data_IF_180225892312
#
_entry.id   IF_180225892312
#
_cell.length_a   1.000
_cell.length_b   1.000
_cell.length_c   1.000
_cell.angle_alpha   90.00
_cell.angle_beta   90.00
_cell.angle_gamma   90.00
#
_symmetry.space_group_name_H-M   'P 1'
#
loop_
_entity.id
_entity.type
_entity.pdbx_description
1 polymer ?
#
# COMPACT_ATOMS: atom_id res chain seq x y z
N UNK A 1 -42.23 -9.11 13.71
CA UNK A 1 -43.17 -8.23 14.44
C UNK A 1 -42.90 -7.11 14.56
N UNK A 2 -44.16 -6.24 14.33
CA UNK A 2 -43.89 -4.61 14.63
C UNK A 2 -43.89 -4.44 16.23
N UNK A 3 -43.25 -3.65 16.29
CA UNK A 3 -42.45 -2.84 17.41
C UNK A 3 -43.64 -1.98 18.19
N UNK A 4 -44.76 -2.52 19.25
CA UNK A 4 -45.42 -2.02 20.02
C UNK A 4 -46.42 -2.90 20.08
N UNK A 5 -46.39 -4.28 20.12
CA UNK A 5 -48.15 -4.93 19.44
C UNK A 5 -48.75 -4.72 21.23
N UNK A 6 -47.83 -5.18 22.20
CA UNK A 6 -48.17 -4.95 23.50
C UNK A 6 -48.53 -3.75 24.27
N UNK A 7 -48.16 -2.34 23.41
CA UNK A 7 -48.37 -1.19 24.21
C UNK A 7 -49.47 -0.68 25.08
N UNK A 8 -50.54 -1.39 25.01
CA UNK A 8 -52.02 -1.18 25.40
C UNK A 8 -52.14 -2.66 26.36
N UNK A 9 -51.50 -3.64 26.58
CA UNK A 9 -51.62 -4.47 27.46
C UNK A 9 -50.78 -4.65 28.70
N UNK A 10 -49.89 -3.83 29.10
CA UNK A 10 -48.67 -3.29 29.56
C UNK A 10 -48.97 -3.51 31.01
N UNK A 11 -50.19 -2.68 31.73
CA UNK A 11 -50.47 -2.44 33.31
C UNK A 11 -51.38 -3.45 33.41
N UNK A 12 -52.01 -4.54 32.74
CA UNK A 12 -52.34 -5.78 33.84
C UNK A 12 -52.45 -6.70 33.39
N UNK A 13 -51.46 -6.97 32.22
CA UNK A 13 -50.94 -8.58 31.64
C UNK A 13 -49.44 -8.91 32.62
N UNK A 14 -49.92 -10.06 32.79
CA UNK A 14 -49.15 -10.54 34.33
C UNK A 14 -48.23 -11.84 33.41
N UNK A 15 -49.04 -12.33 32.49
CA UNK A 15 -48.49 -13.90 32.00
C UNK A 15 -48.22 -13.54 30.55
N UNK A 16 -47.54 -14.36 29.40
CA UNK A 16 -47.82 -14.08 28.05
C UNK A 16 -47.20 -15.32 27.65
N UNK A 17 -48.58 -16.19 27.31
CA UNK A 17 -48.03 -17.09 26.80
C UNK A 17 -47.69 -17.27 25.11
N UNK A 18 -46.55 -17.66 24.79
CA UNK A 18 -46.10 -17.90 23.38
C UNK A 18 -45.46 -19.16 22.66
N UNK A 19 -45.81 -20.03 23.88
CA UNK A 19 -44.79 -21.38 23.45
C UNK A 19 -45.84 -22.23 21.87
N UNK A 20 -45.04 -23.14 22.23
CA UNK A 20 -45.81 -24.12 20.62
C UNK A 20 -45.88 -22.94 19.60
N UNK A 21 -45.20 -22.28 18.86
CA UNK A 21 -45.63 -21.53 17.65
C UNK A 21 -44.46 -21.70 16.55
N UNK A 22 -44.18 -20.71 15.98
CA UNK A 22 -43.24 -21.09 14.64
C UNK A 22 -42.18 -19.57 14.90
N UNK A 23 -42.32 -18.71 15.86
CA UNK A 23 -41.31 -18.05 16.23
C UNK A 23 -39.46 -17.98 15.61
N UNK A 24 -39.71 -17.86 15.16
CA UNK A 24 -37.51 -17.71 14.86
C UNK A 24 -36.62 -16.91 15.73
N UNK A 25 -37.45 -15.06 15.99
CA UNK A 25 -36.84 -14.40 16.34
C UNK A 25 -38.02 -13.19 16.79
N UNK A 26 -37.38 -13.13 17.99
CA UNK A 26 -38.53 -11.68 18.12
C UNK A 26 -37.62 -10.61 18.58
N UNK A 27 -38.11 -8.80 18.72
CA UNK A 27 -37.49 -8.20 18.59
C UNK A 27 -37.46 -7.88 20.46
N UNK A 28 -36.13 -7.51 21.37
CA UNK A 28 -37.15 -7.09 22.64
C UNK A 28 -37.05 -6.11 23.04
N UNK A 29 -37.54 -5.15 21.90
CA UNK A 29 -38.27 -3.86 22.52
C UNK A 29 -39.74 -4.18 21.94
N UNK A 30 -40.26 -5.65 21.62
CA UNK A 30 -41.69 -5.76 21.83
C UNK A 30 -42.31 -5.83 22.91
N UNK A 31 -41.22 -6.45 23.89
CA UNK A 31 -41.45 -6.70 25.35
C UNK A 31 -40.82 -5.61 26.52
N UNK A 32 -40.39 -4.44 25.81
CA UNK A 32 -39.84 -3.50 26.72
C UNK A 32 -41.14 -2.67 27.29
N UNK A 33 -41.82 -2.75 26.66
CA UNK A 33 -43.15 -1.88 27.10
C UNK A 33 -44.44 -2.95 28.20
N UNK A 34 -43.96 -4.08 28.36
CA UNK A 34 -44.38 -5.75 28.91
C UNK A 34 -43.60 -5.69 30.45
N UNK A 35 -44.40 -5.64 31.22
CA UNK A 35 -44.25 -6.17 32.99
C UNK A 35 -44.39 -7.51 33.16
N UNK A 36 -45.05 -8.66 31.82
CA UNK A 36 -45.33 -9.58 31.97
C UNK A 36 -44.33 -10.73 32.33
N UNK A 37 -44.79 -12.07 32.62
CA UNK A 37 -43.76 -13.59 32.80
C UNK A 37 -44.32 -14.40 31.27
N UNK A 38 -43.28 -14.28 30.42
CA UNK A 38 -43.28 -14.85 28.85
C UNK A 38 -42.95 -16.09 29.24
N UNK A 39 -43.82 -17.40 28.71
CA UNK A 39 -43.38 -18.25 27.97
C UNK A 39 -43.11 -18.92 26.62
N UNK A 40 -41.58 -19.28 26.07
CA UNK A 40 -41.38 -18.96 25.04
C UNK A 40 -41.22 -20.07 23.88
N UNK A 41 -41.28 -21.35 25.54
CA UNK A 41 -40.72 -22.72 24.90
C UNK A 41 -41.45 -23.12 23.50
N UNK A 42 -40.79 -24.43 23.15
CA UNK A 42 -41.27 -25.02 22.09
C UNK A 42 -41.52 -24.42 20.70
N UNK A 43 -40.28 -22.88 20.23
CA UNK A 43 -40.19 -22.44 19.02
C UNK A 43 -39.12 -22.88 18.63
N UNK A 44 -39.11 -22.45 17.19
CA UNK A 44 -37.83 -22.73 16.18
C UNK A 44 -37.05 -21.26 16.31
N UNK A 45 -36.35 -21.64 17.55
CA UNK A 45 -35.64 -20.43 18.08
C UNK A 45 -33.90 -20.17 17.02
N UNK A 46 -33.92 -19.52 16.41
CA UNK A 46 -32.54 -18.56 15.76
C UNK A 46 -31.49 -18.06 17.08
N UNK A 47 -30.68 -19.17 17.71
CA UNK A 47 -29.74 -18.94 18.74
C UNK A 47 -28.86 -17.92 17.88
N UNK A 48 -28.62 -16.49 18.35
CA UNK A 48 -28.18 -15.53 17.37
C UNK A 48 -28.13 -14.47 18.95
N UNK A 49 -27.59 -13.46 18.58
CA UNK A 49 -27.66 -12.39 20.06
C UNK A 49 -28.92 -11.48 19.92
N UNK A 50 -29.84 -11.53 19.21
CA UNK A 50 -30.57 -11.04 19.44
C UNK A 50 -31.46 -11.79 20.16
N UNK A 51 -31.56 -13.37 20.38
CA UNK A 51 -32.10 -13.97 21.24
C UNK A 51 -31.74 -13.68 22.43
N UNK A 52 -30.03 -13.53 22.63
CA UNK A 52 -29.87 -13.36 23.84
C UNK A 52 -29.78 -11.93 24.55
N UNK A 53 -30.53 -11.08 23.53
CA UNK A 53 -30.42 -9.69 24.19
C UNK A 53 -32.19 -9.22 24.48
N UNK A 54 -33.29 -10.39 23.98
CA UNK A 54 -34.55 -11.13 24.56
C UNK A 54 -34.70 -11.49 25.63
N UNK A 55 -33.98 -12.30 25.93
CA UNK A 55 -33.82 -13.50 26.79
C UNK A 55 -33.36 -12.55 28.39
N UNK A 56 -32.02 -11.62 28.25
CA UNK A 56 -31.89 -10.34 29.09
C UNK A 56 -32.52 -9.49 29.46
N UNK A 57 -33.69 -9.15 28.30
CA UNK A 57 -34.85 -8.48 28.70
C UNK A 57 -36.44 -8.81 29.45
N UNK A 58 -36.19 -10.08 29.28
CA UNK A 58 -37.85 -10.56 29.39
C UNK A 58 -38.24 -11.42 30.71
N UNK A 59 -39.09 -11.68 31.28
CA UNK A 59 -38.89 -12.29 32.53
C UNK A 59 -39.10 -13.87 32.30
N UNK A 60 -38.77 -14.81 32.30
CA UNK A 60 -39.25 -16.04 31.76
C UNK A 60 -40.15 -16.74 32.83
N UNK A 61 -40.95 -17.60 32.48
CA UNK A 61 -41.86 -18.85 33.13
C UNK A 61 -41.05 -19.51 33.84
N UNK A 62 -41.07 -19.50 34.82
CA UNK A 62 -40.15 -21.00 35.78
C UNK A 62 -40.78 -21.63 35.62
N UNK A 63 -40.07 -22.91 34.81
CA UNK A 63 -39.79 -24.34 34.27
C UNK A 63 -40.56 -24.04 32.58
N UNK A 64 -39.74 -23.29 32.15
CA UNK A 64 -39.92 -22.85 30.74
C UNK A 64 -38.49 -22.82 30.31
N UNK A 65 -38.00 -22.64 31.02
CA UNK A 65 -36.04 -21.99 30.74
C UNK A 65 -35.70 -23.06 29.64
N UNK A 66 -35.78 -24.74 30.41
CA UNK A 66 -35.51 -25.98 29.59
C UNK A 66 -36.02 -25.74 27.86
N UNK A 67 -36.68 -25.30 27.65
CA UNK A 67 -38.15 -25.93 26.49
C UNK A 67 -37.49 -24.74 25.55
N UNK A 68 -36.72 -23.35 25.89
CA UNK A 68 -35.71 -22.81 24.78
C UNK A 68 -35.02 -23.09 24.12
N UNK A 69 -35.00 -23.93 23.23
CA UNK A 69 -33.96 -24.99 22.29
C UNK A 69 -33.63 -24.52 20.64
N UNK A 70 -32.17 -24.21 20.71
CA UNK A 70 -32.00 -23.62 19.67
C UNK A 70 -32.06 -24.70 18.33
N UNK A 71 -32.79 -24.25 17.20
CA UNK A 71 -33.31 -24.84 15.80
C UNK A 71 -32.26 -24.63 15.15
N UNK A 72 -32.00 -23.35 14.82
CA UNK A 72 -30.71 -22.41 13.72
C UNK A 72 -29.88 -22.10 14.47
N UNK A 73 -28.73 -21.87 14.50
CA UNK A 73 -27.96 -21.28 14.51
C UNK A 73 -26.29 -21.04 13.55
N UNK A 74 -25.38 -19.98 13.77
CA UNK A 74 -24.73 -19.88 13.11
C UNK A 74 -23.63 -21.12 12.73
N UNK A 75 -23.52 -21.50 13.95
CA UNK A 75 -22.44 -22.90 14.28
C UNK A 75 -23.65 -24.05 14.81
N UNK A 76 -23.46 -25.35 13.88
CA UNK A 76 -24.06 -26.59 13.98
C UNK A 76 -24.04 -27.52 15.07
N UNK A 77 -22.94 -27.11 15.90
CA UNK A 77 -22.81 -27.51 16.85
C UNK A 77 -23.49 -26.75 18.03
N UNK A 78 -24.19 -25.96 18.23
CA UNK A 78 -25.57 -25.14 18.94
C UNK A 78 -26.84 -25.45 18.65
N UNK A 79 -26.83 -26.60 17.60
CA UNK A 79 -28.68 -26.87 17.12
C UNK A 79 -28.90 -28.01 18.38
N UNK A 80 -30.19 -27.93 18.89
CA UNK A 80 -30.42 -29.08 19.48
C UNK A 80 -30.24 -28.84 21.33
N UNK A 81 -29.42 -28.07 21.45
CA UNK A 81 -28.76 -27.08 22.50
C UNK A 81 -30.06 -26.44 23.88
N UNK A 82 -30.03 -26.63 24.78
CA UNK A 82 -31.18 -25.40 25.27
C UNK A 82 -30.23 -24.13 25.61
N UNK A 83 -30.90 -22.89 25.19
CA UNK A 83 -30.26 -21.78 24.84
C UNK A 83 -29.26 -21.17 26.02
N UNK A 84 -29.97 -20.95 27.19
CA UNK A 84 -29.60 -21.00 28.60
C UNK A 84 -28.39 -21.38 29.10
N UNK A 85 -28.21 -22.52 28.56
CA UNK A 85 -26.70 -23.77 28.49
C UNK A 85 -25.85 -22.42 27.94
N UNK A 86 -26.29 -22.22 26.81
CA UNK A 86 -25.30 -21.59 25.98
C UNK A 86 -24.69 -20.21 26.48
N UNK A 87 -25.56 -19.25 26.65
CA UNK A 87 -25.37 -18.54 27.22
C UNK A 87 -23.98 -18.23 28.42
N UNK A 88 -24.28 -19.63 29.09
CA UNK A 88 -23.02 -19.14 30.27
C UNK A 88 -21.94 -19.51 29.86
N UNK A 89 -21.71 -19.99 28.78
CA UNK A 89 -19.99 -20.20 27.95
C UNK A 89 -19.96 -19.77 26.84
N UNK A 90 -20.73 -18.74 26.26
CA UNK A 90 -20.53 -17.95 24.83
C UNK A 90 -21.55 -17.09 24.46
N UNK A 91 -20.43 -16.07 24.57
CA UNK A 91 -21.27 -14.90 24.24
C UNK A 91 -21.73 -14.61 22.79
N UNK A 92 -23.02 -14.39 22.50
CA UNK A 92 -23.24 -14.53 20.79
C UNK A 92 -23.17 -13.43 20.71
N UNK A 93 -23.39 -12.25 21.44
CA UNK A 93 -23.22 -10.67 21.23
C UNK A 93 -21.55 -10.43 20.73
N UNK A 94 -20.57 -10.48 21.42
CA UNK A 94 -19.25 -10.48 21.57
C UNK A 94 -18.51 -11.19 20.29
N UNK A 95 -18.69 -12.90 20.21
CA UNK A 95 -18.56 -13.93 19.55
C UNK A 95 -18.23 -12.64 17.92
N UNK A 96 -19.51 -12.55 17.46
CA UNK A 96 -19.31 -11.83 16.01
C UNK A 96 -18.87 -10.68 15.68
N UNK A 97 -18.79 -9.42 16.82
CA UNK A 97 -17.88 -8.57 16.68
C UNK A 97 -16.26 -8.82 16.77
N UNK A 98 -15.74 -9.64 18.15
CA UNK A 98 -14.73 -10.49 17.98
C UNK A 98 -14.13 -10.71 16.37
N UNK A 99 -14.62 -11.88 16.48
CA UNK A 99 -14.67 -12.44 14.93
C UNK A 99 -14.30 -11.77 13.67
N UNK A 100 -15.26 -10.83 13.54
CA UNK A 100 -14.71 -9.50 12.31
C UNK A 100 -13.53 -9.24 12.89
N UNK A 101 -13.68 -8.60 13.97
CA UNK A 101 -12.37 -7.50 14.25
C UNK A 101 -11.02 -8.33 13.60
N UNK A 102 -11.07 -9.32 14.81
CA UNK A 102 -9.85 -10.29 14.48
C UNK A 102 -9.45 -10.61 12.45
N UNK A 103 -10.67 -10.98 11.80
CA UNK A 103 -10.50 -11.13 10.17
C UNK A 103 -9.92 -10.17 9.53
N UNK A 104 -10.20 -8.74 10.14
CA UNK A 104 -10.17 -7.83 9.30
C UNK A 104 -8.48 -7.35 9.44
N UNK A 105 -7.62 -7.73 10.77
CA UNK A 105 -6.57 -7.23 11.57
C UNK A 105 -5.59 -8.31 10.37
N UNK A 106 -6.21 -9.67 10.22
CA UNK A 106 -5.56 -10.63 9.71
C UNK A 106 -4.99 -10.21 8.00
N UNK A 107 -6.66 -10.12 7.62
CA UNK A 107 -6.06 -9.50 5.65
C UNK A 107 -5.32 -8.01 5.92
N UNK A 108 -5.88 -7.34 6.92
CA UNK A 108 -5.05 -5.98 6.80
C UNK A 108 -3.32 -6.50 6.83
N UNK A 109 -2.99 -6.99 7.84
CA UNK A 109 -1.49 -7.51 8.50
C UNK A 109 -1.10 -8.24 6.86
N UNK A 110 -1.63 -9.55 6.39
CA UNK A 110 -1.40 -9.87 5.04
C UNK A 110 -1.32 -9.32 4.17
N UNK A 111 -2.29 -8.58 4.12
CA UNK A 111 -1.94 -7.23 2.51
C UNK A 111 -1.21 -6.20 2.21
N UNK A 112 -0.55 -5.59 3.69
CA UNK A 112 0.42 -5.11 4.25
C UNK A 112 1.61 -5.58 3.90
N UNK A 113 1.98 -6.97 4.26
CA UNK A 113 3.03 -7.67 4.18
C UNK A 113 3.56 -7.57 2.29
N UNK A 114 2.33 -8.55 1.93
CA UNK A 114 2.27 -8.25 0.58
C UNK A 114 2.83 -7.40 -0.37
N UNK A 115 1.59 -5.94 0.00
CA UNK A 115 2.43 -4.57 -0.34
C UNK A 115 3.74 -4.18 -0.38
N UNK A 116 4.64 -4.47 1.15
CA UNK A 116 5.93 -3.96 1.36
C UNK A 116 6.48 -4.85 0.44
N UNK A 117 6.87 -6.53 0.80
CA UNK A 117 7.39 -6.95 -0.33
C UNK A 117 7.29 -6.76 -1.75
N UNK A 118 6.50 -6.73 -2.20
CA UNK A 118 6.44 -6.05 -3.39
C UNK A 118 7.11 -4.94 -3.67
N UNK A 119 6.72 -3.94 -2.80
CA UNK A 119 7.59 -2.77 -2.90
C UNK A 119 9.21 -2.94 -2.79
N UNK A 120 9.45 -4.10 -2.23
CA UNK A 120 10.63 -3.64 -1.84
C UNK A 120 11.03 -4.67 -2.51
N UNK A 121 10.59 -5.56 -3.50
CA UNK A 121 11.31 -6.53 -4.76
C UNK A 121 11.42 -5.20 -6.18
N UNK A 122 10.21 -4.23 -6.19
CA UNK A 122 10.08 -3.54 -6.57
C UNK A 122 11.58 -2.31 -6.58
N UNK A 123 11.86 -1.94 -6.03
CA UNK A 123 12.88 -0.89 -5.45
C UNK A 123 13.72 -2.09 -6.19
N UNK A 124 14.27 -2.85 -5.58
CA UNK A 124 15.42 -3.50 -5.77
C UNK A 124 15.74 -3.51 -6.90
N UNK A 125 14.99 -3.97 -8.12
CA UNK A 125 14.72 -4.39 -9.29
C UNK A 125 15.12 -3.48 -9.60
N UNK A 126 14.36 -1.85 -9.51
CA UNK A 126 14.43 -0.51 -10.00
C UNK A 126 15.82 -0.36 -10.10
N UNK A 127 16.52 -0.39 -8.49
CA UNK A 127 18.08 -0.18 -8.19
C UNK A 127 19.12 -1.21 -9.45
N UNK A 128 19.00 -2.45 -9.39
CA UNK A 128 19.61 -2.69 -10.44
C UNK A 128 19.51 -2.41 -11.99
N UNK A 129 18.47 -2.26 -12.36
CA UNK A 129 18.02 -1.78 -13.87
C UNK A 129 18.75 -0.37 -13.96
N UNK A 130 18.93 0.60 -12.84
CA UNK A 130 18.79 1.97 -12.53
C UNK A 130 21.17 1.80 -12.80
N UNK A 131 21.72 0.60 -12.08
CA UNK A 131 22.69 0.37 -11.84
C UNK A 131 23.48 -0.12 -13.13
N UNK A 132 22.81 -0.74 -13.93
CA UNK A 132 22.99 -1.37 -15.21
C UNK A 132 22.84 -0.09 -16.42
N UNK A 133 21.82 1.08 -15.99
CA UNK A 133 21.73 1.88 -16.79
C UNK A 133 23.34 2.64 -16.77
N UNK A 134 23.62 3.15 -15.17
CA UNK A 134 24.92 3.69 -15.39
C UNK A 134 25.67 3.57 -15.94
N UNK A 135 26.32 2.31 -15.65
CA UNK A 135 27.09 1.48 -16.95
C UNK A 135 27.60 1.88 -18.26
N UNK A 136 25.84 2.01 -18.89
CA UNK A 136 26.31 2.22 -19.92
C UNK A 136 26.36 3.64 -20.40
N UNK A 137 26.08 4.34 -19.64
CA UNK A 137 26.00 6.11 -19.47
C UNK A 137 27.73 6.46 -19.32
N UNK A 138 28.47 5.53 -18.21
CA UNK A 138 29.87 5.88 -18.07
C UNK A 138 30.65 5.10 -19.34
N UNK A 139 30.51 4.06 -20.12
CA UNK A 139 30.95 3.86 -21.47
C UNK A 139 30.55 4.77 -22.50
N UNK A 140 30.36 5.61 -22.37
CA UNK A 140 30.00 6.42 -23.28
C UNK A 140 31.05 7.47 -23.55
N UNK A 141 31.77 7.89 -24.36
CA UNK A 141 33.12 9.35 -25.02
C UNK A 141 32.63 10.48 -24.11
N UNK A 142 33.25 10.78 -23.07
CA UNK A 142 32.64 11.82 -21.97
C UNK A 142 32.74 13.56 -23.27
N UNK A 143 31.72 13.87 -23.81
CA UNK A 143 32.05 15.35 -24.68
C UNK A 143 33.51 16.01 -24.65
N UNK A 144 33.76 15.83 -23.48
CA UNK A 144 35.41 16.89 -23.05
C UNK A 144 36.65 16.20 -23.34
N UNK A 145 36.99 14.92 -23.58
CA UNK A 145 37.41 14.13 -24.41
C UNK A 145 37.71 14.92 -25.65
N UNK A 146 36.61 14.84 -26.06
CA UNK A 146 36.53 15.74 -27.86
C UNK A 146 37.22 16.76 -27.88
N UNK A 147 36.81 17.65 -26.91
CA UNK A 147 36.99 18.79 -26.47
C UNK A 147 38.63 18.99 -26.68
N UNK A 148 38.72 18.59 -25.22
CA UNK A 148 40.92 18.02 -25.16
C UNK A 148 41.29 17.91 -26.46
N UNK A 149 40.40 17.10 -27.13
CA UNK A 149 41.57 16.49 -28.40
C UNK A 149 41.40 17.70 -29.35
N UNK A 150 40.46 18.11 -29.98
CA UNK A 150 40.16 19.57 -30.49
C UNK A 150 41.53 20.98 -30.67
N UNK A 151 41.62 21.27 -29.12
CA UNK A 151 42.13 21.71 -28.51
C UNK A 151 43.72 21.74 -28.70
N UNK A 152 44.09 20.34 -28.55
CA UNK A 152 45.51 19.81 -28.67
C UNK A 152 46.03 19.59 -30.73
N UNK A 153 45.14 19.41 -31.11
CA UNK A 153 45.21 19.46 -32.49
C UNK A 153 45.45 21.13 -32.98
N UNK A 154 44.80 21.39 -32.64
CA UNK A 154 44.94 22.96 -33.34
C UNK A 154 46.35 23.92 -32.39
N UNK A 155 46.41 23.70 -31.59
CA UNK A 155 47.89 23.92 -30.67
C UNK A 155 48.71 23.57 -31.54
N UNK A 156 48.81 21.96 -32.09
CA UNK A 156 49.88 21.38 -32.58
C UNK A 156 49.89 22.40 -34.41
N UNK A 157 48.51 22.70 -34.75
CA UNK A 157 48.87 23.20 -36.30
C UNK A 157 49.55 24.78 -36.15
N UNK A 158 49.26 25.65 -34.70
CA UNK A 158 49.78 26.95 -34.42
C UNK A 158 51.36 26.43 -34.25
N UNK A 159 51.48 25.69 -33.73
CA UNK A 159 53.34 25.54 -33.78
C UNK A 159 53.68 25.11 -34.88
N UNK A 160 53.39 24.44 -35.43
CA UNK A 160 53.56 24.07 -37.40
C UNK A 160 53.51 25.31 -37.76
N UNK A 161 52.69 25.93 -37.88
CA UNK A 161 52.27 27.17 -38.39
C UNK A 161 53.83 28.45 -37.93
N UNK A 162 53.82 28.37 -36.74
CA UNK A 162 55.35 29.38 -35.73
C UNK A 162 56.53 29.09 -36.58
N UNK A 163 57.02 27.45 -36.31
CA UNK A 163 57.83 26.73 -36.97
C UNK A 163 57.86 27.07 -38.33
N UNK A 164 57.36 27.18 -39.65
CA UNK A 164 57.43 27.49 -40.67
C UNK A 164 57.58 29.15 -40.79
N UNK A 165 56.55 29.48 -40.41
CA UNK A 165 57.17 31.15 -40.12
C UNK A 165 58.48 31.91 -39.72
N UNK A 166 58.60 30.71 -38.62
CA UNK A 166 60.37 31.11 -38.48
C UNK A 166 61.21 30.41 -39.41
N UNK A 167 61.34 29.69 -40.35
CA UNK A 167 61.72 28.99 -41.78
C UNK A 167 61.64 30.13 -42.44
N UNK A 168 60.62 30.75 -42.93
CA UNK A 168 60.53 32.21 -43.34
C UNK A 168 61.32 33.37 -43.18
N UNK A 169 61.37 33.58 -42.16
CA UNK A 169 61.97 34.55 -41.57
C UNK A 169 63.44 34.10 -41.99
N UNK A 170 63.73 33.08 -41.32
CA UNK A 170 65.07 32.74 -41.58
C UNK A 170 65.59 32.51 -42.93
N UNK A 171 64.93 32.37 -43.89
CA UNK A 171 65.40 32.26 -45.46
C UNK A 171 66.10 33.67 -45.64
N UNK A 172 67.47 33.90 -45.93
CA UNK A 172 68.08 34.64 -46.13
C UNK A 172 67.71 35.40 -47.90
N UNK A 173 67.29 36.49 -47.56
CA UNK A 173 66.60 37.08 -48.58
C UNK A 173 67.65 36.96 -49.14
N UNK A 174 67.55 36.22 -51.07
CA UNK A 174 68.77 36.09 -52.16
C UNK A 174 68.83 37.14 -53.12
N UNK A 175 67.88 38.26 -52.41
CA UNK A 175 68.00 39.75 -53.13
C UNK A 175 69.14 40.54 -52.25
N UNK A 176 68.92 40.47 -51.18
CA UNK A 176 69.88 41.14 -50.20
C UNK A 176 71.34 40.39 -50.30
N UNK A 177 71.46 39.14 -50.35
CA UNK A 177 72.81 38.54 -50.74
C UNK A 177 73.83 39.03 -52.02
N UNK A 178 72.43 38.93 -53.29
CA UNK A 178 73.07 39.06 -54.39
C UNK A 178 73.72 40.85 -54.53
N UNK A 179 72.56 41.90 -53.62
CA UNK A 179 73.22 43.50 -53.77
C UNK A 179 74.90 43.32 -52.72
N UNK A 180 74.50 42.44 -51.66
CA UNK A 180 75.86 42.25 -51.14
C UNK A 180 77.37 41.73 -51.63
N UNK A 181 76.87 40.68 -52.64
CA UNK A 181 78.28 40.55 -53.51
C UNK A 181 78.43 41.38 -54.26
N UNK A 182 77.65 42.36 -54.50
CA UNK A 182 77.37 43.53 -56.05
C UNK A 182 77.96 44.88 -55.31
N UNK A 183 78.13 44.88 -54.12
CA UNK A 183 78.53 46.14 -53.23
C UNK A 183 80.12 45.67 -53.28
N UNK A 184 80.82 44.66 -52.95
CA UNK A 184 81.97 43.77 -52.34
C UNK A 184 82.77 43.80 -53.78
N UNK A 185 82.72 43.33 -54.88
CA UNK A 185 83.19 43.41 -56.26
C UNK A 185 83.40 44.49 -56.81
N UNK A 186 82.82 45.74 -56.55
CA UNK A 186 83.12 47.64 -57.07
C UNK A 186 84.18 48.15 -55.86
N UNK A 187 85.65 47.69 -56.36
CA UNK A 187 86.86 48.30 -55.87
C UNK A 187 87.04 49.70 -56.61
N UNK A 188 86.79 50.52 -56.16
CA UNK A 188 87.27 51.85 -57.04
C UNK A 188 88.75 51.97 -57.17
N UNK A 189 89.08 51.99 -58.91
CA UNK A 189 90.50 52.15 -58.81
C UNK A 189 90.30 54.11 -58.82
N UNK A 190 91.38 54.48 -57.88
CA UNK A 190 91.93 55.86 -57.95
C UNK A 190 93.14 55.66 -58.40
N UNK A 191 93.38 56.77 -59.63
CA UNK A 191 94.59 56.54 -60.81
C UNK A 191 95.55 57.48 -59.89
N UNK A 192 96.67 57.50 -60.24
CA UNK A 192 97.52 58.98 -60.14
C UNK A 192 97.80 59.50 -58.27
#
# INVERSE_FOLDING_TARGET
MEVGVFKGLSENLHSLDLSSNKLVSVNKDVFSSLKAKANLSNNPWLCDCTLQQLIERVELVAGTSDGIVCDASARKEHIGKPFLQLIGDIDFCNIYKKTTDIAMLVTMFGWFAMVISYLIYYVRQNQEDARRHLEYLKSLPKKDTKKTFIITLIRRKQEQQKLQARHLLLQPDQLAIKKWSACVNKKPTMEQ
#
